data_IF_704040924847
#
_entry.id   IF_704040924847
#
_cell.length_a   1.000
_cell.length_b   1.000
_cell.length_c   1.000
_cell.angle_alpha   90.00
_cell.angle_beta   90.00
_cell.angle_gamma   90.00
#
_symmetry.space_group_name_H-M   'P 1'
#
loop_
_entity.id
_entity.type
_entity.pdbx_description
1 polymer ?
#
# COMPACT_ATOMS: atom_id res chain seq x y z
N UNK A 1 4.59 13.94 15.68
CA UNK A 1 4.76 13.33 15.42
C UNK A 1 4.43 12.80 14.00
N UNK A 2 5.05 13.28 13.79
CA UNK A 2 5.45 12.88 12.37
C UNK A 2 4.59 11.75 12.16
N UNK A 3 3.93 11.17 13.02
CA UNK A 3 3.64 9.58 12.93
C UNK A 3 2.38 9.61 11.93
N UNK A 4 1.87 10.85 11.78
CA UNK A 4 0.85 10.79 10.82
C UNK A 4 1.60 10.65 9.35
N UNK A 5 2.50 10.26 9.17
CA UNK A 5 3.02 10.41 7.86
C UNK A 5 3.09 8.73 7.81
N UNK A 6 3.30 7.90 8.45
CA UNK A 6 3.44 6.53 8.41
C UNK A 6 2.60 5.57 7.98
N UNK A 7 1.94 6.34 7.84
CA UNK A 7 0.49 5.97 6.93
C UNK A 7 0.76 5.45 5.36
N UNK A 8 -0.03 4.75 4.66
CA UNK A 8 -0.19 4.86 3.32
C UNK A 8 0.20 5.75 2.32
N UNK A 9 0.93 5.49 1.22
CA UNK A 9 1.35 6.71 0.72
C UNK A 9 0.17 7.62 0.09
N UNK A 10 0.26 9.04 -0.09
CA UNK A 10 -0.87 9.96 -0.68
C UNK A 10 -1.17 9.47 -2.35
N UNK A 11 -0.43 9.13 -2.53
CA UNK A 11 0.17 8.64 -4.40
C UNK A 11 -0.69 7.82 -4.49
N UNK A 12 -1.47 6.62 -4.37
CA UNK A 12 -2.29 5.87 -4.52
C UNK A 12 -3.33 6.27 -4.47
N UNK A 13 -4.12 7.26 -3.90
CA UNK A 13 -5.52 7.79 -3.65
C UNK A 13 -6.54 7.25 -2.39
N UNK A 14 -7.48 8.53 -2.40
CA UNK A 14 -8.50 7.81 -1.81
C UNK A 14 -8.91 6.21 -1.68
N UNK A 15 -9.73 6.10 -2.62
CA UNK A 15 -9.82 4.74 -2.76
C UNK A 15 -8.85 3.43 -2.82
N UNK A 16 -8.00 3.65 -3.04
CA UNK A 16 -6.85 2.86 -2.90
C UNK A 16 -6.75 2.75 -1.12
N UNK A 17 -6.63 3.62 -0.16
CA UNK A 17 -6.28 3.75 0.99
C UNK A 17 -7.52 3.40 1.72
N UNK A 18 -8.46 3.42 1.75
CA UNK A 18 -9.87 3.15 2.38
C UNK A 18 -9.66 1.22 2.10
N UNK A 19 -9.59 1.07 0.63
CA UNK A 19 -9.13 -0.61 0.66
C UNK A 19 -8.01 -1.10 1.50
N UNK A 20 -7.02 -0.74 1.39
CA UNK A 20 -6.09 -1.37 2.39
C UNK A 20 -6.60 -1.01 3.59
N UNK A 21 -6.59 -0.07 4.18
CA UNK A 21 -7.79 0.39 5.41
C UNK A 21 -7.97 -1.15 6.04
N UNK A 22 -9.30 -1.21 5.13
CA UNK A 22 -10.36 -2.20 5.54
C UNK A 22 -9.87 -3.55 5.69
N UNK A 23 -8.79 -3.47 4.93
CA UNK A 23 -8.41 -5.03 4.85
C UNK A 23 -7.41 -5.49 5.79
N UNK A 24 -6.81 -4.52 6.88
CA UNK A 24 -6.17 -4.08 7.72
C UNK A 24 -4.55 -3.95 7.52
N UNK A 25 -4.55 -3.23 6.26
CA UNK A 25 -3.22 -2.24 5.97
C UNK A 25 -2.86 -1.08 6.33
N UNK A 26 -2.67 -0.63 7.84
CA UNK A 26 -2.49 1.23 7.83
C UNK A 26 -1.40 1.70 7.45
N UNK A 27 -0.14 0.81 7.11
CA UNK A 27 0.75 1.18 6.87
C UNK A 27 1.64 0.68 6.11
N UNK A 28 2.59 1.32 5.26
CA UNK A 28 3.22 0.46 3.94
C UNK A 28 4.32 -0.91 3.93
N UNK A 29 4.86 -0.82 5.53
CA UNK A 29 5.63 -1.52 5.89
C UNK A 29 4.62 -3.19 6.05
N UNK A 30 3.49 -2.51 6.29
CA UNK A 30 2.62 -3.78 6.55
C UNK A 30 2.46 -4.87 5.08
N UNK A 31 3.03 -4.34 3.90
CA UNK A 31 2.71 -4.89 2.50
C UNK A 31 3.97 -5.24 2.64
N UNK A 32 5.20 -5.52 3.34
CA UNK A 32 6.24 -5.86 2.86
C UNK A 32 5.94 -7.48 3.03
N UNK A 33 6.55 -7.96 1.87
CA UNK A 33 6.38 -9.78 1.59
C UNK A 33 4.32 -10.05 1.21
N UNK A 34 3.68 -8.89 1.15
CA UNK A 34 2.44 -9.53 0.66
C UNK A 34 2.23 -9.70 -0.50
N UNK A 35 1.54 -10.86 -1.27
CA UNK A 35 1.40 -11.30 -2.43
C UNK A 35 0.98 -9.98 -2.80
N UNK A 36 1.15 -9.88 -3.96
CA UNK A 36 0.40 -8.74 -5.10
C UNK A 36 -1.01 -8.98 -5.52
N UNK A 37 -1.00 -10.72 -5.80
CA UNK A 37 -2.17 -10.85 -5.87
C UNK A 37 -3.47 -11.15 -4.95
N UNK A 38 -3.19 -11.04 -3.74
CA UNK A 38 -3.88 -10.31 -2.30
C UNK A 38 -4.56 -8.85 -2.73
N UNK A 39 -3.52 -8.31 -2.95
CA UNK A 39 -4.20 -6.68 -3.16
C UNK A 39 -4.56 -5.97 -4.20
N UNK A 40 -4.79 -7.41 -5.54
CA UNK A 40 -5.18 -6.98 -6.76
C UNK A 40 -6.95 -7.44 -6.65
N UNK A 41 -6.98 -8.01 -5.44
CA UNK A 41 -8.67 -8.52 -4.78
C UNK A 41 -8.93 -7.45 -4.51
N UNK A 42 -8.14 -6.64 -3.82
CA UNK A 42 -9.17 -5.45 -2.98
C UNK A 42 -9.54 -4.60 -3.96
N UNK A 43 -11.07 -3.97 -4.10
CA UNK A 43 -11.74 -2.62 -4.62
C UNK A 43 -11.27 -1.56 -4.28
N UNK A 44 -10.99 -0.72 -5.57
CA UNK A 44 -9.96 0.45 -5.17
C UNK A 44 -8.84 0.03 -5.10
N UNK A 45 -7.77 -0.98 -5.40
CA UNK A 45 -6.39 -0.87 -5.78
C UNK A 45 -6.32 -1.35 -7.13
N UNK A 46 -5.72 -0.32 -7.81
CA UNK A 46 -5.77 -0.34 -9.37
C UNK A 46 -4.55 -0.43 -9.90
N UNK A 47 -4.16 -0.71 -10.86
CA UNK A 47 -2.89 -1.44 -10.83
C UNK A 47 -1.75 -0.49 -10.83
N UNK A 48 -2.25 1.06 -10.98
CA UNK A 48 -1.56 2.02 -10.61
C UNK A 48 -1.32 2.37 -9.60
N UNK A 49 -2.16 1.92 -8.23
CA UNK A 49 -2.13 1.84 -6.97
C UNK A 49 -0.68 1.16 -6.50
N UNK A 50 -0.98 -0.09 -7.02
CA UNK A 50 -0.08 -1.38 -6.87
C UNK A 50 1.62 -0.96 -7.00
N UNK A 51 1.83 -0.25 -8.68
CA UNK A 51 3.15 0.33 -8.80
C UNK A 51 3.24 1.32 -7.70
N UNK A 52 2.53 2.06 -7.58
CA UNK A 52 3.11 2.87 -6.21
C UNK A 52 3.62 2.46 -4.86
N UNK A 53 2.90 1.85 -4.71
CA UNK A 53 3.37 1.04 -3.21
C UNK A 53 4.29 0.38 -3.63
N UNK A 54 4.81 -0.45 -4.84
CA UNK A 54 5.70 -1.23 -5.04
C UNK A 54 6.91 -0.04 -4.81
N UNK A 55 6.91 1.00 -5.54
CA UNK A 55 7.88 1.92 -5.63
C UNK A 55 8.58 2.07 -4.14
N UNK A 56 7.11 2.62 -3.37
CA UNK A 56 7.55 3.03 -2.16
C UNK A 56 8.13 2.37 -1.08
N UNK A 57 7.77 0.88 -1.64
CA UNK A 57 8.53 -0.06 -0.69
C UNK A 57 9.91 -0.33 -0.94
N UNK A 58 10.36 -0.23 -2.07
CA UNK A 58 11.50 -0.26 -2.85
C UNK A 58 12.37 0.89 -2.18
N UNK A 59 11.51 1.56 -2.00
CA UNK A 59 12.73 3.00 -1.58
C UNK A 59 12.95 2.71 0.16
N UNK A 60 12.35 1.73 0.83
CA UNK A 60 12.47 1.26 2.37
C UNK A 60 13.24 0.11 2.07
N UNK A 61 14.11 -0.36 1.17
CA UNK A 61 14.20 -1.38 1.20
C UNK A 61 13.41 -3.02 1.21
N UNK A 62 12.17 -2.41 0.78
CA UNK A 62 11.28 -3.88 0.66
C UNK A 62 10.52 -3.63 -0.49
N UNK A 63 9.41 -4.84 -0.39
CA UNK A 63 8.62 -5.63 -1.41
C UNK A 63 8.01 -5.84 -1.68
N UNK A 64 6.66 -5.87 -2.26
CA UNK A 64 5.68 -7.03 -2.27
C UNK A 64 6.20 -7.92 -3.06
N UNK A 65 5.53 -9.19 -2.60
CA UNK A 65 5.65 -10.69 -3.33
C UNK A 65 4.73 -11.30 -4.48
#
# INVERSE_FOLDING_TARGET
>A
MAAANEGLPRKIGAPATRALTAAGYTELRQLADVPVADLKKLHGVGQKALRLLQEALEQQGLSLR
#
